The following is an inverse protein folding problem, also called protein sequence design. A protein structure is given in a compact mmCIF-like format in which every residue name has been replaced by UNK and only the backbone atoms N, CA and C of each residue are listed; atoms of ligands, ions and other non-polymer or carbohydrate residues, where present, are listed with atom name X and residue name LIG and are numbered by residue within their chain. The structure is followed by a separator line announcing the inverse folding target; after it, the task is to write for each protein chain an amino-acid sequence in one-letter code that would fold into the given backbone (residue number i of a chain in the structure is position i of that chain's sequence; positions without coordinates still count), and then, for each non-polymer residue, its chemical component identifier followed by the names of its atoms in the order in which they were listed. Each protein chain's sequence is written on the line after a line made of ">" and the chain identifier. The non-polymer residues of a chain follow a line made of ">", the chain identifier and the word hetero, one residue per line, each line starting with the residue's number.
data_IF_884749390623
#
_entry.id   IF_884749390623
#
_cell.length_a   1.000
_cell.length_b   1.000
_cell.length_c   1.000
_cell.angle_alpha   90.00
_cell.angle_beta   90.00
_cell.angle_gamma   90.00
#
_symmetry.space_group_name_H-M   'P 1'
#
loop_
_entity.id
_entity.type
_entity.pdbx_description
1 polymer ?
#
# COMPACT_ATOMS: atom_id res chain seq x y z
N UNK A 1 0.46 74.68 -38.42
CA UNK A 1 1.63 75.80 -38.01
C UNK A 1 2.66 74.87 -37.10
N UNK A 2 4.00 74.59 -38.04
CA UNK A 2 5.11 74.18 -37.63
C UNK A 2 5.21 73.35 -36.01
N UNK A 3 5.90 72.26 -36.44
CA UNK A 3 7.25 71.87 -36.15
C UNK A 3 8.02 72.15 -34.33
N UNK A 4 7.94 70.94 -33.75
CA UNK A 4 9.54 70.39 -33.80
C UNK A 4 9.87 68.46 -33.56
N UNK A 5 10.13 68.29 -34.20
CA UNK A 5 11.11 67.07 -33.22
C UNK A 5 12.28 67.53 -32.54
N UNK A 6 12.42 66.48 -31.67
CA UNK A 6 13.46 66.03 -31.38
C UNK A 6 13.75 64.96 -30.98
N UNK A 7 14.89 64.21 -31.43
CA UNK A 7 15.35 62.86 -30.95
C UNK A 7 16.13 62.93 -29.90
N UNK A 8 16.31 61.45 -29.23
CA UNK A 8 17.41 61.43 -28.65
C UNK A 8 17.57 60.06 -28.43
N UNK A 9 18.23 59.24 -29.41
CA UNK A 9 18.59 57.28 -29.46
C UNK A 9 19.67 57.39 -28.85
N UNK A 10 19.90 56.25 -28.25
CA UNK A 10 21.16 55.61 -28.19
C UNK A 10 21.82 56.00 -26.27
N UNK A 11 21.49 54.84 -25.70
CA UNK A 11 22.36 54.11 -24.45
C UNK A 11 21.57 53.19 -23.88
N UNK A 12 21.48 51.70 -23.65
CA UNK A 12 21.97 51.27 -23.00
C UNK A 12 21.53 49.72 -23.78
N UNK A 13 22.58 49.20 -24.38
CA UNK A 13 23.31 47.94 -24.75
C UNK A 13 24.42 47.59 -24.26
N UNK A 14 24.67 47.21 -22.97
CA UNK A 14 25.88 46.30 -22.71
C UNK A 14 25.43 46.27 -21.03
N UNK A 15 24.73 45.15 -20.93
CA UNK A 15 23.98 44.70 -19.22
C UNK A 15 23.41 43.72 -19.13
N UNK A 16 22.84 42.38 -20.74
CA UNK A 16 21.73 41.36 -20.64
C UNK A 16 22.41 40.27 -20.59
N UNK A 17 23.73 39.80 -21.16
CA UNK A 17 24.26 38.64 -21.60
C UNK A 17 25.03 38.24 -20.78
N UNK A 18 25.63 38.92 -19.61
CA UNK A 18 26.05 37.78 -18.32
C UNK A 18 25.13 36.93 -17.59
N UNK A 19 24.19 37.09 -17.55
CA UNK A 19 22.96 36.42 -16.62
C UNK A 19 22.14 35.55 -17.48
N UNK A 20 22.23 35.17 -18.91
CA UNK A 20 21.70 34.29 -19.15
C UNK A 20 22.52 33.00 -19.22
N UNK A 21 23.75 33.16 -19.31
CA UNK A 21 24.95 32.09 -19.35
C UNK A 21 24.60 31.27 -18.19
N UNK A 22 24.95 32.19 -16.76
CA UNK A 22 25.00 31.19 -15.17
C UNK A 22 23.86 30.47 -14.79
N UNK A 23 22.40 30.92 -15.77
CA UNK A 23 21.45 30.08 -15.07
C UNK A 23 21.11 28.79 -16.06
N UNK A 24 21.79 29.05 -17.04
CA UNK A 24 21.86 28.54 -18.36
C UNK A 24 22.15 26.78 -17.72
N UNK A 25 23.72 26.70 -17.48
CA UNK A 25 24.43 25.80 -16.88
C UNK A 25 24.25 25.41 -16.10
N UNK A 26 23.67 26.08 -14.63
CA UNK A 26 23.08 25.50 -13.75
C UNK A 26 22.16 24.43 -13.91
N UNK A 27 21.24 24.70 -14.44
CA UNK A 27 19.65 24.13 -14.86
C UNK A 27 20.19 22.97 -15.93
N UNK A 28 20.93 23.19 -17.07
CA UNK A 28 21.92 22.01 -17.43
C UNK A 28 22.18 21.02 -16.52
N UNK A 29 23.64 21.62 -15.86
CA UNK A 29 24.59 20.31 -14.74
C UNK A 29 23.33 19.78 -13.45
N UNK A 30 22.19 20.36 -12.96
CA UNK A 30 21.24 19.89 -12.43
C UNK A 30 20.21 18.69 -13.09
N UNK A 31 20.21 18.93 -14.01
CA UNK A 31 19.25 18.09 -14.89
C UNK A 31 20.09 16.68 -15.04
N UNK A 32 20.92 16.79 -15.89
CA UNK A 32 22.75 15.69 -15.66
C UNK A 32 23.11 15.16 -14.33
N UNK A 33 22.69 16.08 -13.18
CA UNK A 33 23.32 15.07 -12.17
C UNK A 33 21.86 14.44 -12.30
N UNK A 34 20.91 14.60 -12.07
CA UNK A 34 19.87 14.14 -11.81
C UNK A 34 19.43 13.13 -12.73
N UNK A 35 19.64 12.86 -13.91
CA UNK A 35 19.33 12.06 -15.09
C UNK A 35 20.19 10.78 -14.44
N UNK A 36 21.71 11.19 -13.88
CA UNK A 36 22.76 10.36 -13.63
C UNK A 36 22.30 8.94 -12.29
N UNK A 37 22.27 9.76 -11.94
CA UNK A 37 21.08 9.72 -10.33
C UNK A 37 20.44 8.63 -10.61
N UNK A 38 19.65 9.18 -11.25
CA UNK A 38 17.89 8.24 -11.98
C UNK A 38 18.86 6.85 -12.60
N UNK A 39 19.28 7.09 -13.36
CA UNK A 39 20.28 5.54 -14.36
C UNK A 39 20.87 4.91 -13.15
N UNK A 40 21.58 5.39 -12.57
CA UNK A 40 22.35 4.92 -11.46
C UNK A 40 21.74 4.14 -10.71
N UNK A 41 20.74 4.54 -10.33
CA UNK A 41 19.48 3.58 -9.25
C UNK A 41 18.54 2.77 -9.90
N UNK A 42 17.92 3.01 -11.01
CA UNK A 42 17.84 2.13 -11.97
C UNK A 42 18.42 0.63 -12.16
N UNK A 43 20.14 0.89 -12.36
CA UNK A 43 20.90 0.15 -12.82
C UNK A 43 21.28 -0.88 -11.49
N UNK A 44 21.18 -0.26 -10.27
CA UNK A 44 21.10 -0.69 -9.01
C UNK A 44 19.75 -1.75 -8.76
N UNK A 45 18.92 -1.19 -8.79
CA UNK A 45 17.71 -2.00 -8.42
C UNK A 45 17.66 -3.47 -9.19
N UNK A 46 17.89 -3.29 -10.94
CA UNK A 46 17.64 -4.36 -11.41
C UNK A 46 18.72 -5.12 -11.48
N UNK A 47 20.13 -4.97 -11.25
CA UNK A 47 20.89 -5.38 -10.91
C UNK A 47 20.55 -6.49 -9.24
N UNK A 48 20.07 -6.13 -8.64
CA UNK A 48 19.55 -6.27 -7.27
C UNK A 48 18.90 -7.29 -7.60
N UNK A 49 17.57 -7.29 -8.18
CA UNK A 49 16.67 -8.03 -8.71
C UNK A 49 16.98 -9.56 -9.20
N UNK A 50 18.17 -9.06 -10.31
CA UNK A 50 18.94 -10.28 -11.12
C UNK A 50 19.71 -11.24 -9.96
N UNK A 51 20.32 -10.53 -9.30
CA UNK A 51 21.38 -11.18 -7.97
C UNK A 51 20.54 -11.98 -7.46
N UNK A 52 19.23 -11.60 -6.55
CA UNK A 52 18.72 -12.08 -5.86
C UNK A 52 17.02 -13.83 -6.44
N UNK A 53 17.53 -13.54 -7.61
CA UNK A 53 16.89 -14.17 -8.69
C UNK A 53 14.97 -13.32 -8.63
N UNK A 54 14.56 -12.39 -8.17
CA UNK A 54 12.88 -11.91 -7.70
C UNK A 54 13.23 -11.37 -9.29
N UNK A 55 11.54 -10.98 -9.46
CA UNK A 55 10.82 -10.44 -10.50
C UNK A 55 9.76 -9.56 -9.91
N UNK A 56 9.70 -8.62 -10.58
CA UNK A 56 8.40 -7.37 -10.00
C UNK A 56 8.56 -6.24 -10.66
N UNK A 57 8.45 -5.48 -9.34
CA UNK A 57 8.16 -3.82 -9.97
C UNK A 57 8.94 -3.16 -8.63
N UNK A 58 9.43 -1.93 -8.24
CA UNK A 58 9.37 -1.27 -6.94
C UNK A 58 9.55 0.03 -7.35
N UNK A 59 8.70 0.85 -6.36
CA UNK A 59 8.92 2.57 -6.49
C UNK A 59 9.75 2.82 -5.78
N UNK A 60 10.64 3.60 -6.05
CA UNK A 60 12.12 3.90 -5.28
C UNK A 60 11.48 5.51 -4.96
N UNK A 61 11.80 5.79 -3.65
CA UNK A 61 11.45 7.08 -3.26
C UNK A 61 12.64 8.00 -3.03
N UNK A 62 13.53 8.67 -3.05
CA UNK A 62 14.60 9.54 -2.51
C UNK A 62 14.04 11.18 -2.46
N UNK A 63 14.34 11.64 -1.50
CA UNK A 63 13.92 12.80 -1.08
C UNK A 63 12.48 13.33 -2.04
N UNK A 64 11.59 12.84 -1.19
CA UNK A 64 10.38 12.82 -2.18
C UNK A 64 10.16 12.40 -3.70
N UNK A 65 10.90 12.37 -4.70
CA UNK A 65 10.66 11.85 -5.86
C UNK A 65 10.95 10.68 -5.79
N UNK A 66 9.75 10.27 -6.45
CA UNK A 66 9.41 8.76 -6.77
C UNK A 66 9.87 8.18 -7.78
N UNK A 67 10.49 7.13 -8.36
CA UNK A 67 11.55 6.45 -9.83
C UNK A 67 10.69 4.98 -9.21
N UNK A 68 9.84 4.46 -10.35
CA UNK A 68 9.36 2.91 -10.55
C UNK A 68 10.03 2.40 -11.71
N UNK A 69 10.82 1.58 -10.71
CA UNK A 69 11.60 0.21 -11.94
C UNK A 69 11.14 -1.35 -12.06
N UNK A 70 11.33 -1.70 -12.94
CA UNK A 70 10.54 -2.76 -13.01
C UNK A 70 11.81 -3.91 -13.58
N UNK A 71 11.60 -5.30 -13.38
CA UNK A 71 12.77 -6.39 -13.81
C UNK A 71 11.94 -7.66 -14.34
N UNK A 72 11.80 -7.59 -15.47
CA UNK A 72 11.22 -9.57 -15.76
C UNK A 72 10.09 -9.34 -16.49
N UNK A 73 9.19 -10.42 -15.93
CA UNK A 73 7.41 -10.17 -16.72
C UNK A 73 6.99 -10.92 -15.49
N UNK A 74 5.74 -9.83 -16.11
CA UNK A 74 4.03 -10.55 -15.35
C UNK A 74 3.69 -11.43 -15.54
N UNK A 75 3.69 -11.59 -17.05
CA UNK A 75 3.07 -12.72 -17.48
C UNK A 75 4.04 -13.59 -18.57
N UNK A 76 4.86 -14.20 -18.10
CA UNK A 76 6.37 -15.07 -18.84
C UNK A 76 5.93 -15.80 -19.93
N UNK A 77 4.97 -16.48 -20.20
CA UNK A 77 3.93 -17.19 -21.58
C UNK A 77 3.27 -15.94 -22.80
N UNK A 78 3.21 -15.07 -22.12
CA UNK A 78 2.56 -14.42 -23.15
C UNK A 78 3.85 -12.83 -23.19
N UNK A 79 4.75 -12.96 -22.82
CA UNK A 79 5.89 -12.03 -22.89
C UNK A 79 5.68 -10.44 -22.23
N UNK A 80 4.33 -10.49 -21.31
CA UNK A 80 3.77 -8.92 -20.33
C UNK A 80 5.23 -8.69 -19.24
N UNK A 81 5.41 -7.64 -19.93
CA UNK A 81 6.80 -7.15 -18.75
C UNK A 81 6.18 -6.83 -17.66
N UNK A 82 6.89 -6.55 -16.49
CA UNK A 82 6.41 -6.18 -15.11
C UNK A 82 6.22 -4.65 -15.14
N UNK A 83 7.09 -3.73 -16.04
CA UNK A 83 6.48 -2.47 -16.71
C UNK A 83 5.80 -2.11 -17.33
N UNK A 84 4.88 -3.05 -17.61
CA UNK A 84 3.92 -2.81 -18.63
C UNK A 84 2.83 -1.69 -17.87
N UNK A 85 2.13 -0.87 -18.49
CA UNK A 85 0.84 0.48 -17.69
C UNK A 85 -0.13 -0.50 -17.48
N UNK A 86 -0.33 -1.81 -18.31
CA UNK A 86 -1.55 -2.80 -18.05
C UNK A 86 -1.55 -4.02 -16.84
N UNK A 87 -0.24 -3.37 -15.95
CA UNK A 87 -0.32 -4.77 -14.69
C UNK A 87 -0.42 -4.11 -14.08
N UNK A 88 -0.96 -4.83 -12.92
CA UNK A 88 -1.96 -4.35 -11.56
C UNK A 88 -1.27 -5.50 -10.67
N UNK A 89 -0.84 -5.06 -9.32
CA UNK A 89 -0.66 -6.16 -8.11
C UNK A 89 -1.31 -6.16 -7.50
N UNK A 90 -0.98 -7.74 -6.94
CA UNK A 90 -2.03 -7.88 -5.36
C UNK A 90 -1.53 -7.04 -4.37
N UNK A 91 -2.22 -6.21 -3.36
CA UNK A 91 -1.58 -5.70 -2.32
C UNK A 91 -0.87 -6.56 -1.43
N UNK A 92 -1.97 -7.83 -1.20
CA UNK A 92 -2.48 -8.66 0.06
C UNK A 92 -2.08 -7.80 1.27
N UNK A 93 -1.61 -8.06 2.49
CA UNK A 93 -1.89 -7.26 3.55
C UNK A 93 -1.75 -5.81 3.52
N UNK A 94 -1.05 -4.96 2.69
CA UNK A 94 -1.31 -3.93 2.77
C UNK A 94 -2.58 -3.19 2.41
N UNK A 95 -3.18 -3.55 2.03
CA UNK A 95 -4.71 -3.16 2.33
C UNK A 95 -5.23 -2.87 3.13
N UNK A 96 -4.73 -3.37 4.41
CA UNK A 96 -5.19 -3.51 5.89
C UNK A 96 -5.29 -2.07 6.40
N UNK A 97 -4.41 -1.28 6.12
CA UNK A 97 -4.09 0.39 6.19
C UNK A 97 -5.30 1.37 5.42
N UNK A 98 -5.48 0.82 4.44
CA UNK A 98 -6.90 1.59 3.43
C UNK A 98 -7.93 1.39 4.27
N UNK A 99 -8.49 -0.01 4.56
CA UNK A 99 -9.68 -0.43 5.38
C UNK A 99 -9.62 0.42 7.03
N UNK A 100 -8.15 0.69 7.50
CA UNK A 100 -8.87 1.17 8.59
C UNK A 100 -8.54 2.55 8.93
N UNK A 101 -7.90 3.23 7.63
CA UNK A 101 -8.52 4.84 6.87
C UNK A 101 -9.36 5.18 6.72
N UNK A 102 -10.40 4.37 6.05
CA UNK A 102 -12.04 4.35 6.05
C UNK A 102 -12.80 4.36 7.13
N UNK A 103 -12.13 3.45 8.55
CA UNK A 103 -12.35 3.37 9.94
C UNK A 103 -12.41 5.12 10.80
N UNK A 104 -11.55 5.43 10.44
CA UNK A 104 -10.92 6.56 11.15
C UNK A 104 -11.79 8.05 9.96
N UNK A 105 -11.80 8.01 8.89
CA UNK A 105 -12.75 9.05 8.26
C UNK A 105 -14.38 8.90 8.90
N UNK A 106 -14.80 7.77 9.18
CA UNK A 106 -16.09 7.21 9.58
C UNK A 106 -16.35 7.70 10.93
N UNK A 107 -15.45 7.95 11.44
CA UNK A 107 -15.45 8.30 13.33
C UNK A 107 -15.63 9.68 12.99
N UNK A 108 -14.68 10.52 11.99
CA UNK A 108 -14.73 12.03 12.14
C UNK A 108 -16.31 12.32 11.74
N UNK A 109 -16.68 11.34 10.61
CA UNK A 109 -18.16 11.62 9.70
C UNK A 109 -19.27 11.84 10.99
N UNK A 110 -19.22 10.64 11.75
CA UNK A 110 -20.51 10.31 12.47
C UNK A 110 -20.26 11.26 13.64
N UNK A 111 -19.13 11.61 14.55
CA UNK A 111 -18.65 12.34 15.18
C UNK A 111 -20.22 13.02 15.93
N UNK A 112 -20.78 13.39 15.22
CA UNK A 112 -21.81 14.44 15.96
C UNK A 112 -23.24 14.09 15.69
N UNK A 113 -23.28 12.75 15.14
CA UNK A 113 -24.93 12.22 14.89
C UNK A 113 -25.20 10.87 15.39
N UNK A 114 -26.36 10.35 15.52
CA UNK A 114 -26.57 9.16 16.28
C UNK A 114 -25.63 7.91 15.89
N UNK A 115 -25.16 7.88 14.95
CA UNK A 115 -24.30 6.59 14.52
C UNK A 115 -22.51 6.99 15.37
N UNK A 116 -22.59 8.04 15.76
CA UNK A 116 -21.11 7.91 16.44
C UNK A 116 -20.36 6.99 17.00
N UNK A 117 -19.43 6.84 17.07
CA UNK A 117 -18.58 5.86 17.46
C UNK A 117 -16.66 6.22 17.64
N UNK A 118 -16.26 5.39 17.88
CA UNK A 118 -14.52 5.43 18.06
C UNK A 118 -14.21 4.36 18.37
N UNK A 119 -12.60 4.16 18.57
CA UNK A 119 -11.70 3.18 18.75
C UNK A 119 -12.51 2.33 19.99
N UNK A 120 -13.07 2.54 20.97
CA UNK A 120 -13.48 2.02 22.37
C UNK A 120 -14.42 1.25 22.30
N UNK A 121 -15.48 1.60 21.15
CA UNK A 121 -16.56 1.18 20.68
C UNK A 121 -16.41 0.02 20.46
N UNK A 122 -17.83 -0.41 21.08
CA UNK A 122 -17.68 -2.19 21.49
C UNK A 122 -18.28 -2.71 20.18
N UNK A 123 -17.91 -4.06 19.50
CA UNK A 123 -18.40 -4.46 18.17
C UNK A 123 -19.76 -5.30 18.06
N UNK A 124 -20.05 -5.21 19.44
CA UNK A 124 -21.15 -5.95 19.89
C UNK A 124 -22.94 -4.88 18.94
N UNK A 125 -22.26 -3.78 18.92
CA UNK A 125 -23.11 -2.73 18.32
C UNK A 125 -23.06 -2.84 16.66
N UNK A 126 -22.93 -3.62 16.40
CA UNK A 126 -22.81 -4.27 14.99
C UNK A 126 -23.14 -6.02 14.82
N UNK A 127 -22.08 -6.25 15.72
CA UNK A 127 -22.27 -8.29 15.69
C UNK A 127 -22.59 -8.31 17.31
N UNK A 128 -23.43 -8.71 17.24
CA UNK A 128 -24.76 -8.39 18.78
C UNK A 128 -24.02 -10.00 18.66
N UNK A 129 -24.19 -11.23 18.10
CA UNK A 129 -24.03 -12.71 18.32
C UNK A 129 -22.71 -13.16 18.15
N UNK A 130 -22.09 -12.38 17.94
CA UNK A 130 -20.18 -12.59 17.80
C UNK A 130 -19.34 -12.82 19.23
N UNK A 131 -19.36 -13.68 18.97
CA UNK A 131 -18.56 -14.74 20.33
C UNK A 131 -17.44 -13.43 20.74
N UNK A 132 -17.54 -13.19 22.51
CA UNK A 132 -16.85 -12.12 22.70
C UNK A 132 -16.90 -10.36 22.38
N UNK A 133 -17.78 -10.26 21.89
CA UNK A 133 -18.22 -9.14 20.56
C UNK A 133 -18.63 -7.92 21.98
N UNK A 134 -18.80 -8.11 23.00
CA UNK A 134 -19.10 -7.17 24.38
C UNK A 134 -17.81 -6.69 24.51
N UNK A 135 -16.66 -7.36 24.38
CA UNK A 135 -15.37 -6.79 25.28
C UNK A 135 -14.14 -6.30 23.73
N UNK A 136 -14.70 -6.90 22.55
CA UNK A 136 -13.75 -6.73 21.64
C UNK A 136 -14.28 -5.29 21.27
N UNK A 137 -13.50 -4.24 20.92
CA UNK A 137 -13.32 -2.73 20.74
C UNK A 137 -12.84 -2.78 18.93
N UNK A 138 -13.23 -1.84 18.60
CA UNK A 138 -12.68 -1.49 16.92
C UNK A 138 -11.46 -1.61 16.95
N UNK A 139 -11.14 -0.77 17.93
CA UNK A 139 -9.53 -0.43 18.22
C UNK A 139 -8.62 -2.13 18.50
N UNK A 140 -9.31 -3.08 18.69
CA UNK A 140 -8.90 -4.15 19.07
C UNK A 140 -8.62 -4.90 17.97
N UNK A 141 -9.68 -4.69 16.88
CA UNK A 141 -9.68 -4.91 15.29
C UNK A 141 -8.34 -4.43 14.97
N UNK A 142 -8.36 -3.27 15.27
CA UNK A 142 -7.02 -2.26 14.13
C UNK A 142 -6.23 -2.81 14.53
N UNK A 143 -5.66 -2.99 15.81
CA UNK A 143 -4.58 -3.53 16.46
C UNK A 143 -4.04 -5.07 15.76
N UNK A 144 -4.84 -5.85 16.02
CA UNK A 144 -4.82 -7.26 15.92
C UNK A 144 -4.99 -7.65 17.48
N UNK A 145 -6.02 -7.33 18.47
CA UNK A 145 -5.66 -7.65 20.00
C UNK A 145 -6.87 -7.90 20.61
N UNK A 146 -7.73 -8.48 19.73
CA UNK A 146 -9.26 -8.82 19.64
C UNK A 146 -9.32 -10.32 19.97
N UNK A 147 -8.19 -11.04 20.54
CA UNK A 147 -8.30 -12.34 20.86
C UNK A 147 -9.08 -13.45 19.78
N UNK A 148 -9.25 -12.81 18.56
CA UNK A 148 -9.57 -13.54 17.70
C UNK A 148 -8.53 -14.68 17.00
N UNK A 149 -9.28 -15.82 17.23
CA UNK A 149 -7.63 -17.21 16.68
C UNK A 149 -8.14 -17.88 15.45
N UNK A 150 -9.38 -17.38 15.07
CA UNK A 150 -10.08 -18.33 14.14
C UNK A 150 -9.50 -18.43 13.29
N UNK A 151 -10.19 -20.06 12.65
CA UNK A 151 -8.90 -20.61 11.24
C UNK A 151 -8.86 -19.86 10.05
N UNK A 152 -7.50 -19.80 9.32
CA UNK A 152 -6.72 -19.19 7.76
C UNK A 152 -8.49 -19.15 7.28
N UNK A 153 -8.22 -17.68 6.64
CA UNK A 153 -9.19 -17.11 5.94
C UNK A 153 -9.20 -17.52 4.36
N UNK A 154 -7.67 -17.47 3.80
CA UNK A 154 -7.46 -17.89 2.62
C UNK A 154 -7.44 -19.44 2.43
N UNK A 155 -8.71 -19.82 2.86
CA UNK A 155 -8.70 -21.48 2.20
C UNK A 155 -9.13 -21.34 0.80
N UNK A 156 -8.60 -21.71 -0.15
CA UNK A 156 -9.07 -21.85 -1.47
C UNK A 156 -10.17 -23.56 -1.49
N UNK A 157 -11.41 -22.72 -1.40
CA UNK A 157 -12.63 -23.70 -1.63
C UNK A 157 -13.29 -23.70 -2.93
N UNK A 158 -12.70 -23.29 -3.71
CA UNK A 158 -13.53 -23.28 -4.73
C UNK A 158 -14.56 -22.44 -4.85
N UNK A 159 -15.09 -21.73 -3.88
CA UNK A 159 -16.42 -20.69 -3.67
C UNK A 159 -15.58 -19.28 -3.76
N UNK A 160 -16.70 -18.88 -4.74
CA UNK A 160 -16.67 -17.19 -4.85
C UNK A 160 -17.66 -16.81 -3.90
N UNK A 161 -17.12 -15.99 -2.72
CA UNK A 161 -18.14 -15.21 -2.02
C UNK A 161 -18.64 -13.77 -2.66
N UNK A 162 -19.58 -13.38 -2.27
CA UNK A 162 -20.04 -11.98 -2.02
C UNK A 162 -19.62 -11.31 -1.17
N UNK A 163 -19.37 -10.07 -0.68
CA UNK A 163 -18.76 -9.60 0.51
C UNK A 163 -19.68 -9.93 1.76
N UNK A 164 -20.80 -9.83 1.54
CA UNK A 164 -22.04 -10.47 2.41
C UNK A 164 -21.52 -11.97 3.10
N UNK A 165 -21.22 -12.56 2.10
CA UNK A 165 -21.50 -14.64 2.24
C UNK A 165 -20.04 -14.48 3.08
N UNK A 166 -18.82 -13.77 2.76
CA UNK A 166 -17.15 -13.34 2.98
C UNK A 166 -17.64 -13.02 4.77
N UNK A 167 -18.06 -12.13 5.08
CA UNK A 167 -18.61 -11.36 6.21
C UNK A 167 -18.93 -12.59 7.06
N UNK A 168 -20.38 -13.53 6.79
CA UNK A 168 -21.17 -14.12 7.47
C UNK A 168 -20.77 -15.45 7.75
N UNK A 169 -19.44 -16.19 6.34
CA UNK A 169 -18.38 -16.82 6.81
C UNK A 169 -17.59 -16.78 7.99
N UNK A 170 -17.41 -16.01 7.78
CA UNK A 170 -15.81 -15.27 8.94
C UNK A 170 -16.62 -15.31 10.07
N UNK A 171 -17.87 -15.01 10.50
CA UNK A 171 -18.98 -14.39 11.75
C UNK A 171 -19.06 -15.95 12.26
N UNK A 172 -19.66 -16.96 11.30
CA UNK A 172 -19.45 -18.11 11.59
C UNK A 172 -18.66 -18.84 12.04
N UNK A 173 -17.19 -18.68 11.69
CA UNK A 173 -15.88 -19.71 11.85
C UNK A 173 -15.20 -18.86 13.28
N UNK A 174 -15.45 -17.55 13.44
CA UNK A 174 -15.01 -16.87 15.05
C UNK A 174 -16.02 -17.63 16.07
N UNK A 175 -17.57 -17.61 15.81
CA UNK A 175 -18.02 -18.36 16.96
C UNK A 175 -17.91 -19.69 17.04
N UNK A 176 -17.62 -20.71 16.00
CA UNK A 176 -17.25 -22.00 16.13
C UNK A 176 -15.47 -22.54 16.01
N UNK A 177 -14.75 -21.37 16.92
CA UNK A 177 -13.19 -21.45 17.11
C UNK A 177 -12.88 -21.05 18.43
N UNK A 178 -12.09 -21.73 19.11
CA UNK A 178 -11.05 -20.97 20.38
C UNK A 178 -11.24 -19.69 20.31
N UNK A 179 -11.13 -18.65 21.20
CA UNK A 179 -10.52 -17.51 21.32
C UNK A 179 -9.45 -17.33 22.49
N UNK A 180 -8.47 -16.23 21.87
CA UNK A 180 -7.34 -15.97 23.20
C UNK A 180 -8.17 -14.54 23.87
N UNK A 181 -7.44 -14.27 25.08
CA UNK A 181 -7.68 -13.24 26.00
C UNK A 181 -8.36 -11.73 25.01
N UNK A 182 -9.23 -11.07 24.90
CA UNK A 182 -8.90 -9.69 24.50
C UNK A 182 -7.83 -8.61 24.76
N UNK A 183 -6.53 -8.34 23.98
CA UNK A 183 -5.97 -7.97 24.80
C UNK A 183 -3.97 -8.27 23.99
N UNK A 184 -4.39 -9.48 23.71
CA UNK A 184 -3.66 -10.28 23.31
C UNK A 184 -3.43 -10.28 21.96
N UNK A 185 -2.30 -9.98 21.46
CA UNK A 185 -1.82 -9.87 20.13
C UNK A 185 -1.67 -11.32 19.05
N UNK A 186 -2.69 -11.07 18.36
CA UNK A 186 -2.88 -12.46 17.45
C UNK A 186 -3.37 -11.85 16.00
N UNK A 187 -2.47 -11.88 14.88
CA UNK A 187 -2.71 -11.26 13.87
C UNK A 187 -3.64 -12.17 13.03
N UNK A 188 -4.40 -11.66 12.48
CA UNK A 188 -5.42 -12.33 11.64
C UNK A 188 -6.50 -11.60 10.66
N UNK A 189 -6.78 -11.88 9.32
CA UNK A 189 -7.68 -11.54 8.65
C UNK A 189 -9.05 -11.36 9.09
N UNK A 190 -9.41 -12.23 9.79
CA UNK A 190 -10.76 -12.08 10.28
C UNK A 190 -11.41 -10.63 10.96
N UNK A 191 -9.97 -9.99 11.61
CA UNK A 191 -10.06 -8.53 12.16
C UNK A 191 -10.61 -7.40 10.75
N UNK A 192 -9.88 -7.20 9.89
CA UNK A 192 -10.29 -6.21 9.17
C UNK A 192 -11.29 -6.79 8.43
N UNK A 193 -11.34 -8.44 8.36
CA UNK A 193 -13.13 -8.56 7.04
C UNK A 193 -13.98 -7.84 8.15
N UNK A 194 -13.93 -7.83 9.44
CA UNK A 194 -15.36 -7.30 10.06
C UNK A 194 -15.05 -6.01 10.29
N UNK A 195 -14.47 -5.12 10.28
CA UNK A 195 -13.97 -3.61 9.80
C UNK A 195 -14.29 -3.31 8.50
N UNK A 196 -15.14 -4.71 7.56
CA UNK A 196 -15.60 -3.91 6.10
C UNK A 196 -17.10 -3.53 6.64
N UNK A 197 -17.41 -4.90 7.23
CA UNK A 197 -19.38 -5.09 7.99
C UNK A 197 -19.58 -3.75 8.42
N UNK A 198 -18.56 -3.54 9.33
CA UNK A 198 -18.25 -2.02 9.97
C UNK A 198 -18.59 -1.12 9.18
N UNK A 199 -17.96 -0.92 8.19
CA UNK A 199 -18.09 0.21 7.53
C UNK A 199 -18.82 0.35 6.32
N UNK A 200 -19.70 -1.17 5.92
CA UNK A 200 -21.14 -1.30 5.17
C UNK A 200 -22.11 -0.94 6.04
N UNK A 201 -22.69 -1.09 6.88
CA UNK A 201 -23.77 -0.72 8.13
C UNK A 201 -23.73 0.78 8.19
N UNK A 202 -22.17 1.11 8.97
CA UNK A 202 -22.38 2.69 8.94
C UNK A 202 -22.60 3.69 7.74
N UNK A 203 -22.35 3.11 6.35
CA UNK A 203 -22.50 3.65 5.58
C UNK A 203 -23.85 3.52 4.23
N UNK A 204 -24.42 2.33 4.81
CA UNK A 204 -25.32 1.41 3.90
C UNK A 204 -24.68 1.34 2.39
N UNK A 205 -23.49 1.46 2.18
CA UNK A 205 -22.76 0.98 0.90
C UNK A 205 -21.92 -0.19 1.09
N UNK A 206 -21.84 -0.84 -0.23
CA UNK A 206 -20.54 -1.90 0.01
C UNK A 206 -19.15 -1.27 0.59
N UNK A 207 -18.17 -2.65 0.98
CA UNK A 207 -17.15 -1.52 0.84
C UNK A 207 -16.43 -1.54 -0.18
N UNK A 208 -16.66 -2.05 -1.58
CA UNK A 208 -15.99 -1.69 -2.95
C UNK A 208 -16.58 -0.12 -2.93
N UNK A 209 -18.02 -0.11 -3.05
CA UNK A 209 -18.42 1.55 -2.79
C UNK A 209 -17.45 2.36 -2.36
N UNK A 210 -17.08 2.01 -1.21
CA UNK A 210 -16.47 3.00 0.00
C UNK A 210 -14.92 2.95 -0.85
N UNK A 211 -14.83 2.01 -0.69
CA UNK A 211 -13.13 2.09 -1.23
C UNK A 211 -12.94 2.49 -2.67
N UNK A 212 -13.91 2.46 -3.33
CA UNK A 212 -14.37 3.50 -4.74
C UNK A 212 -14.00 4.91 -4.69
N UNK A 213 -15.21 5.56 -3.88
CA UNK A 213 -15.23 6.65 -3.61
C UNK A 213 -14.19 7.35 -2.63
N UNK A 214 -14.03 6.92 -1.64
CA UNK A 214 -12.88 7.43 -0.53
C UNK A 214 -11.37 7.68 -0.77
N UNK A 215 -11.33 6.61 -1.47
CA UNK A 215 -9.86 6.15 -1.90
C UNK A 215 -9.68 6.22 -3.34
N UNK A 216 -10.09 5.60 -4.58
CA UNK A 216 -9.80 5.34 -5.40
C UNK A 216 -10.15 6.89 -6.25
N UNK A 217 -11.19 6.83 -6.47
CA UNK A 217 -11.53 8.79 -7.37
C UNK A 217 -10.87 10.07 -6.45
N UNK A 218 -11.00 9.64 -5.14
CA UNK A 218 -10.54 10.70 -4.37
C UNK A 218 -9.09 10.88 -5.02
N UNK A 219 -8.31 10.34 -5.03
CA UNK A 219 -6.72 10.36 -5.52
C UNK A 219 -6.50 10.08 -6.72
N UNK A 220 -7.96 10.11 -7.65
CA UNK A 220 -7.37 9.52 -9.13
C UNK A 220 -6.84 8.34 -9.95
N UNK A 221 -6.62 7.41 -8.95
CA UNK A 221 -6.02 6.15 -8.97
C UNK A 221 -6.59 5.70 -10.10
N UNK A 222 -5.66 5.28 -11.46
CA UNK A 222 -6.17 4.06 -12.53
C UNK A 222 -5.93 3.16 -12.90
N UNK A 223 -5.05 2.47 -11.85
CA UNK A 223 -4.50 1.24 -11.78
C UNK A 223 -4.71 0.46 -10.47
N UNK A 224 -6.13 0.97 -9.88
CA UNK A 224 -6.26 0.55 -8.55
C UNK A 224 -7.50 -0.28 -8.46
N UNK A 225 -7.69 -1.89 -7.78
CA UNK A 225 -8.95 -2.41 -8.18
C UNK A 225 -9.50 -2.96 -6.97
N UNK A 226 -10.51 -3.51 -6.55
CA UNK A 226 -10.41 -4.59 -6.18
C UNK A 226 -10.70 -5.97 -6.89
N UNK A 227 -10.44 -6.69 -6.59
CA UNK A 227 -10.25 -8.50 -7.40
C UNK A 227 -11.35 -8.61 -8.54
N UNK A 228 -12.38 -8.56 -7.89
CA UNK A 228 -13.52 -8.63 -9.27
C UNK A 228 -14.16 -7.87 -10.02
N UNK A 229 -12.63 -6.58 -9.79
CA UNK A 229 -13.21 -5.24 -10.99
C UNK A 229 -11.97 -5.07 -11.62
N UNK A 230 -11.20 -5.81 -11.93
CA UNK A 230 -9.89 -5.71 -12.51
C UNK A 230 -10.75 -5.62 -13.99
N UNK A 231 -10.81 -4.68 -14.65
CA UNK A 231 -11.01 -4.28 -16.22
C UNK A 231 -10.32 -5.86 -17.16
N UNK A 232 -11.38 -6.01 -17.91
CA UNK A 232 -11.03 -6.48 -19.48
C UNK A 232 -9.88 -5.80 -20.02
N UNK A 233 -8.53 -6.74 -20.00
CA UNK A 233 -7.16 -6.08 -20.56
C UNK A 233 -6.31 -5.43 -19.65
N UNK A 234 -6.76 -5.70 -18.38
CA UNK A 234 -5.55 -5.06 -17.29
C UNK A 234 -5.32 -6.90 -17.36
N UNK A 235 -4.22 -7.01 -16.56
CA UNK A 235 -3.40 -8.43 -16.03
C UNK A 235 -3.21 -7.98 -14.59
N UNK A 236 -3.64 -8.93 -14.46
CA UNK A 236 -3.08 -9.69 -12.96
C UNK A 236 -2.04 -10.53 -13.14
N UNK A 237 -0.89 -10.42 -12.37
CA UNK A 237 0.76 -11.09 -12.76
C UNK A 237 0.45 -12.48 -12.23
N UNK A 238 1.08 -13.00 -12.98
CA UNK A 238 1.41 -14.67 -12.83
C UNK A 238 2.24 -14.88 -11.50
N UNK A 239 2.01 -15.47 -10.52
CA UNK A 239 3.06 -15.85 -9.52
C UNK A 239 3.89 -16.93 -9.69
N UNK A 240 5.67 -16.75 -9.81
CA UNK A 240 6.46 -17.75 -10.61
C UNK A 240 7.17 -17.94 -9.13
N UNK A 241 7.99 -18.90 -9.17
CA UNK A 241 9.04 -19.56 -8.13
C UNK A 241 10.74 -19.92 -8.61
N UNK A 242 11.82 -18.93 -8.34
CA UNK A 242 12.91 -19.24 -8.66
C UNK A 242 13.38 -20.66 -7.90
N UNK A 243 13.89 -21.97 -8.51
CA UNK A 243 14.56 -22.94 -8.48
C UNK A 243 16.07 -22.67 -8.71
N UNK A 244 16.91 -23.00 -8.09
CA UNK A 244 18.26 -23.42 -8.48
C UNK A 244 18.80 -22.48 -9.18
N UNK A 245 18.19 -21.27 -9.40
CA UNK A 245 18.51 -20.20 -10.37
C UNK A 245 17.76 -19.96 -11.76
N UNK A 246 16.84 -20.95 -11.39
CA UNK A 246 15.90 -21.51 -12.88
C UNK A 246 14.43 -20.29 -12.57
N UNK A 247 14.58 -19.52 -13.34
CA UNK A 247 13.56 -18.74 -13.53
C UNK A 247 11.63 -18.89 -14.23
N UNK A 248 10.98 -18.22 -13.55
CA UNK A 248 9.58 -18.51 -14.12
C UNK A 248 9.25 -19.73 -13.81
N UNK A 249 9.38 -20.75 -12.75
CA UNK A 249 8.89 -22.19 -12.07
C UNK A 249 7.66 -22.09 -11.51
N UNK A 250 6.90 -23.27 -11.87
CA UNK A 250 5.32 -23.01 -10.72
C UNK A 250 4.75 -21.95 -10.74
N UNK A 251 4.24 -21.74 -12.08
CA UNK A 251 3.60 -20.56 -12.54
C UNK A 251 1.86 -20.72 -11.55
N UNK A 252 1.34 -19.91 -10.64
CA UNK A 252 0.35 -20.06 -10.05
C UNK A 252 -0.25 -18.87 -10.14
N UNK A 253 -1.21 -18.32 -9.86
CA UNK A 253 -2.15 -16.76 -9.64
C UNK A 253 -3.38 -17.18 -9.10
N UNK A 254 -3.55 -15.84 -8.76
CA UNK A 254 -4.71 -15.57 -7.33
C UNK A 254 -6.14 -15.69 -8.45
N UNK A 255 -6.81 -16.98 -7.67
CA UNK A 255 -7.90 -17.24 -8.15
C UNK A 255 -9.11 -16.18 -6.86
N UNK A 256 -10.46 -15.93 -8.00
CA UNK A 256 -11.42 -15.23 -7.77
C UNK A 256 -12.02 -16.09 -6.13
N UNK A 257 -12.20 -17.68 -5.75
CA UNK A 257 -12.42 -18.08 -5.05
C UNK A 257 -11.18 -17.38 -3.70
N UNK A 258 -10.09 -17.40 -4.01
CA UNK A 258 -9.30 -16.81 -3.11
C UNK A 258 -9.34 -15.31 -2.34
N UNK A 259 -9.23 -14.08 -3.84
CA UNK A 259 -9.43 -12.92 -3.20
C UNK A 259 -11.15 -12.68 -2.64
N UNK A 260 -11.79 -13.48 -3.05
CA UNK A 260 -13.40 -13.02 -2.42
C UNK A 260 -13.55 -13.51 -0.76
N UNK A 261 -12.29 -14.20 -0.47
CA UNK A 261 -12.59 -14.34 1.39
C UNK A 261 -11.58 -13.51 2.19
N UNK A 262 -11.26 -12.40 1.63
CA UNK A 262 -10.35 -11.66 2.30
C UNK A 262 -10.69 -10.34 2.29
N UNK A 263 -12.10 -9.65 1.54
CA UNK A 263 -12.11 -8.21 1.39
C UNK A 263 -12.01 -7.43 2.32
N UNK A 264 -11.15 -6.26 2.59
CA UNK A 264 -10.71 -5.36 3.25
C UNK A 264 -9.08 -5.59 3.85
N UNK A 265 -8.65 -7.18 3.53
CA UNK A 265 -8.15 -7.73 4.27
C UNK A 265 -6.45 -8.21 3.06
N UNK A 266 -6.81 -8.33 2.09
CA UNK A 266 -5.39 -8.25 1.23
C UNK A 266 -6.47 -8.74 -0.69
N UNK A 267 -7.47 -8.12 -0.57
CA UNK A 267 -8.18 -8.10 -2.26
C UNK A 267 -8.12 -6.91 -3.01
N UNK A 268 -7.35 -6.16 -2.64
CA UNK A 268 -6.99 -4.86 -3.95
C UNK A 268 -5.63 -5.22 -4.77
N UNK A 269 -5.58 -4.37 -5.61
CA UNK A 269 -5.11 -4.98 -6.81
C UNK A 269 -4.57 -3.37 -7.14
N UNK A 270 -2.70 -3.25 -7.57
CA UNK A 270 -2.59 -1.61 -7.49
C UNK A 270 -1.24 -1.56 -7.98
N UNK A 271 -0.83 -0.42 -8.61
CA UNK A 271 0.70 -0.66 -8.60
C UNK A 271 1.58 -0.14 -7.75
N UNK A 272 2.90 -0.13 -7.43
CA UNK A 272 3.31 0.48 -6.60
C UNK A 272 3.64 2.37 -6.22
N UNK A 273 3.88 2.73 -7.65
CA UNK A 273 3.70 4.32 -7.44
C UNK A 273 1.99 5.12 -7.05
N UNK A 274 1.29 3.71 -7.27
CA UNK A 274 -0.45 4.71 -6.66
C UNK A 274 -0.01 3.97 -5.41
N UNK A 275 0.50 2.93 -4.55
CA UNK A 275 0.43 2.51 -3.94
C UNK A 275 0.93 3.60 -2.60
N UNK A 276 2.13 4.06 -3.79
CA UNK A 276 2.95 5.49 -2.83
C UNK A 276 2.04 6.86 -2.68
N UNK A 277 1.31 6.62 -3.81
CA UNK A 277 -0.13 7.91 -3.34
C UNK A 277 -0.97 8.06 -1.97
N UNK A 278 -1.29 6.65 -2.30
CA UNK A 278 -1.97 6.25 -1.19
C UNK A 278 -1.20 6.37 -0.05
N UNK A 279 -0.06 5.99 0.17
CA UNK A 279 0.67 6.04 1.70
C UNK A 279 1.20 7.41 2.07
N UNK A 280 1.16 8.44 1.21
CA UNK A 280 1.36 10.38 0.94
C UNK A 280 -0.13 10.61 1.22
N UNK A 281 -1.42 10.24 0.71
CA UNK A 281 -2.61 10.42 1.40
C UNK A 281 -2.57 9.86 2.89
N UNK A 282 -2.18 9.39 3.59
CA UNK A 282 -2.53 8.90 4.89
C UNK A 282 -2.49 10.19 5.61
N UNK A 283 -1.90 11.05 5.21
CA UNK A 283 -0.72 12.20 6.01
C UNK A 283 -1.22 13.98 5.60
N UNK A 284 -1.55 13.51 4.18
CA UNK A 284 -1.75 14.91 3.46
C UNK A 284 -2.86 15.83 3.15
N UNK A 285 -3.99 14.96 3.61
CA UNK A 285 -5.11 15.46 3.70
C UNK A 285 -6.00 15.59 2.77
N UNK A 286 -5.82 14.37 1.77
CA UNK A 286 -6.09 13.50 0.52
C UNK A 286 -7.14 12.56 1.33
N UNK A 287 -6.49 12.01 1.81
CA UNK A 287 -7.40 10.65 2.59
C UNK A 287 -7.61 11.30 4.32
N UNK A 288 -6.62 11.11 4.92
CA UNK A 288 -6.65 11.62 6.02
C UNK A 288 -5.30 12.55 6.23
N UNK A 289 -5.84 13.77 7.71
CA UNK A 289 -4.32 14.65 7.78
C UNK A 289 -3.56 13.79 8.70
N UNK A 290 -2.71 15.08 9.04
CA UNK A 290 -1.53 14.55 10.00
C UNK A 290 -2.27 13.76 11.47
N UNK A 291 -3.09 14.56 11.98
CA UNK A 291 -3.90 14.41 12.93
C UNK A 291 -4.40 13.01 13.43
N UNK A 292 -5.61 12.86 12.45
CA UNK A 292 -5.72 11.59 12.19
C UNK A 292 -5.06 10.38 11.52
N UNK A 293 -4.13 10.33 11.08
CA UNK A 293 -2.95 9.43 10.75
C UNK A 293 -2.40 9.18 12.04
N UNK A 294 -2.06 10.19 13.39
CA UNK A 294 -1.57 9.95 14.41
C UNK A 294 -2.44 8.71 15.37
N UNK A 295 -3.83 9.58 14.91
CA UNK A 295 -5.09 8.62 15.92
C UNK A 295 -5.07 7.30 15.36
N UNK A 296 -5.02 7.15 13.81
CA UNK A 296 -4.73 5.78 13.28
C UNK A 296 -3.27 4.78 13.80
N UNK A 297 -2.77 5.28 14.13
CA UNK A 297 -1.46 4.81 14.61
C UNK A 297 -1.04 4.64 15.98
N UNK A 298 -1.57 5.06 16.94
CA UNK A 298 -2.00 5.32 18.24
C UNK A 298 -3.36 5.18 19.34
N UNK A 299 -3.25 3.47 18.49
CA UNK A 299 -4.83 3.27 19.35
C UNK A 299 -4.69 3.26 20.61
N UNK A 300 -5.38 3.01 21.37
CA UNK A 300 -5.25 2.88 23.11
C UNK A 300 -4.95 1.37 23.43
N UNK A 301 -5.75 0.16 22.41
CA UNK A 301 -5.62 -1.66 22.09
C UNK A 301 -3.73 -1.63 21.43
N UNK A 302 -3.33 -0.95 21.05
CA UNK A 302 -1.69 -0.83 20.65
C UNK A 302 -1.17 -1.52 21.44
N UNK A 303 -0.59 -2.31 21.77
CA UNK A 303 1.03 -3.22 22.83
C UNK A 303 1.58 -3.49 21.96
N UNK A 304 2.10 -3.74 20.53
CA UNK A 304 3.40 -3.80 19.67
C UNK A 304 3.23 -2.45 18.92
N UNK A 305 4.49 -2.78 18.27
CA UNK A 305 4.47 -2.00 16.77
C UNK A 305 3.37 -1.94 15.81
N UNK A 306 2.81 -2.50 15.75
CA UNK A 306 1.49 -2.87 14.64
C UNK A 306 0.45 -1.86 15.27
N UNK A 307 -0.20 -1.09 14.32
CA UNK A 307 -1.51 -0.37 14.73
C UNK A 307 -2.34 0.32 12.80
N UNK A 308 -3.31 -0.07 13.05
CA UNK A 308 -4.10 0.47 11.68
C UNK A 308 -3.57 -0.21 10.80
N UNK A 309 -2.76 -1.25 10.31
CA UNK A 309 -2.64 -2.11 9.24
C UNK A 309 -1.41 -1.68 9.03
N UNK A 310 -0.71 -1.06 9.57
CA UNK A 310 0.88 -0.91 9.61
C UNK A 310 1.74 -1.38 10.67
N UNK A 311 3.37 -1.39 10.52
CA UNK A 311 4.22 -0.95 11.46
C UNK A 311 4.62 0.11 11.45
N UNK A 312 4.64 0.86 12.83
CA UNK A 312 5.71 1.94 13.34
C UNK A 312 6.95 1.52 13.76
N UNK A 313 7.99 1.60 13.47
CA UNK A 313 9.24 1.53 13.34
C UNK A 313 10.15 2.45 14.40
N UNK A 314 11.39 2.35 14.44
CA UNK A 314 12.61 3.28 14.97
C UNK A 314 12.07 4.37 15.58
N UNK A 315 11.33 4.34 17.20
CA UNK A 315 10.64 5.74 17.29
C UNK A 315 9.80 6.28 15.99
N UNK A 316 8.91 5.29 15.61
CA UNK A 316 7.78 5.98 14.55
C UNK A 316 8.33 6.97 13.22
N UNK A 317 9.85 7.11 13.12
CA UNK A 317 10.34 7.88 11.75
C UNK A 317 10.09 6.86 10.79
N UNK A 318 10.02 5.52 10.58
CA UNK A 318 9.71 4.99 9.62
C UNK A 318 8.20 3.68 9.68
N UNK A 319 7.42 3.91 8.63
CA UNK A 319 6.11 3.08 8.67
C UNK A 319 6.71 1.64 7.93
N UNK A 320 6.14 0.42 7.90
CA UNK A 320 6.44 -0.60 7.28
C UNK A 320 5.11 -1.54 7.17
N UNK A 321 4.97 -2.41 5.73
CA UNK A 321 4.13 -3.18 5.92
C UNK A 321 4.63 -4.28 4.84
N UNK A 322 4.24 -5.35 5.00
CA UNK A 322 4.44 -6.72 3.99
C UNK A 322 3.36 -7.73 3.91
N UNK A 323 3.30 -8.03 3.06
CA UNK A 323 2.09 -8.85 3.00
C UNK A 323 2.63 -10.28 1.32
N UNK A 324 2.17 -11.67 1.43
CA UNK A 324 1.81 -12.73 0.70
C UNK A 324 0.59 -13.29 0.77
N UNK A 325 0.72 -14.09 -0.25
CA UNK A 325 -0.28 -15.15 -0.05
C UNK A 325 0.09 -16.42 0.23
N UNK A 326 -0.50 -17.53 0.95
CA UNK A 326 -0.41 -18.58 1.30
C UNK A 326 -0.10 -19.43 -0.15
N UNK A 327 1.17 -19.93 0.04
CA UNK A 327 1.48 -21.30 -1.52
C UNK A 327 1.96 -20.65 -2.85
N UNK A 328 1.70 -19.06 -2.52
CA UNK A 328 2.37 -18.11 -3.46
C UNK A 328 3.67 -17.31 -3.10
N UNK A 329 4.32 -17.23 -4.86
CA UNK A 329 5.94 -16.19 -4.48
C UNK A 329 4.98 -15.32 -4.95
N UNK A 330 4.05 -14.60 -4.26
CA UNK A 330 3.76 -13.08 -4.53
C UNK A 330 4.75 -12.50 -3.12
N UNK A 331 5.36 -11.60 -3.50
CA UNK A 331 5.98 -11.07 -2.04
C UNK A 331 5.68 -9.17 -2.06
N UNK A 332 4.95 -8.47 -1.03
CA UNK A 332 4.84 -7.53 -1.14
C UNK A 332 5.88 -6.52 -0.02
N UNK A 333 6.50 -5.49 -0.06
CA UNK A 333 6.90 -5.05 1.05
C UNK A 333 7.38 -3.22 0.92
N UNK A 334 6.54 -2.79 1.85
CA UNK A 334 6.59 -1.25 1.99
C UNK A 334 7.28 -0.74 3.33
N UNK A 335 8.55 -0.17 3.12
CA UNK A 335 9.25 0.65 4.21
C UNK A 335 9.51 1.89 3.25
N UNK A 336 8.60 3.11 4.15
CA UNK A 336 8.86 4.55 4.06
C UNK A 336 9.14 5.27 5.27
N UNK A 337 10.03 6.02 5.07
CA UNK A 337 9.92 7.22 6.53
C UNK A 337 8.00 7.72 6.55
N UNK A 338 8.04 7.98 7.57
CA UNK A 338 6.39 9.08 8.40
C UNK A 338 6.50 9.83 7.12
N UNK A 339 7.53 10.83 6.90
CA UNK A 339 7.09 11.83 6.16
C UNK A 339 6.69 11.33 4.48
N UNK A 340 7.41 10.12 4.14
CA UNK A 340 7.25 9.82 2.88
C UNK A 340 8.46 10.44 2.19
N UNK A 341 9.20 11.03 2.36
CA UNK A 341 10.26 11.41 1.45
C UNK A 341 11.44 10.14 1.38
N UNK A 342 11.74 9.24 1.81
CA UNK A 342 12.50 7.88 1.54
C UNK A 342 12.14 6.77 1.48
N UNK A 343 12.51 6.02 1.08
CA UNK A 343 11.58 4.66 0.94
C UNK A 343 11.52 3.63 -0.24
N UNK A 344 10.77 2.46 -0.24
CA UNK A 344 9.93 1.75 -1.51
C UNK A 344 8.90 1.42 -1.27
N UNK A 345 8.27 1.14 -2.14
CA UNK A 345 6.77 0.37 -2.18
C UNK A 345 7.36 -0.89 -3.50
N UNK A 346 7.18 -1.97 -2.87
CA UNK A 346 7.97 -3.12 -3.87
C UNK A 346 6.83 -4.41 -4.03
N UNK A 347 6.14 -4.79 -5.14
CA UNK A 347 5.56 -5.78 -5.61
C UNK A 347 6.31 -6.44 -6.55
N UNK A 348 6.56 -8.28 -5.52
CA UNK A 348 7.31 -9.21 -6.47
C UNK A 348 6.44 -10.31 -6.94
N UNK A 349 6.62 -10.66 -8.03
CA UNK A 349 5.51 -11.63 -9.18
C UNK A 349 6.30 -13.12 -9.10
N UNK A 350 8.09 -13.14 -8.11
CA UNK A 350 8.53 -14.20 -8.43
C UNK A 350 9.80 -14.06 -7.16
N UNK A 351 9.84 -15.14 -6.16
CA UNK A 351 10.55 -15.42 -5.14
C UNK A 351 10.93 -16.74 -5.29
N UNK A 352 11.79 -16.80 -4.43
CA UNK A 352 12.67 -18.06 -4.23
C UNK A 352 12.45 -18.82 -2.71
N UNK A 353 13.51 -19.75 -2.28
CA UNK A 353 12.73 -20.59 -0.86
C UNK A 353 13.18 -19.51 -0.08
N UNK A 354 13.86 -18.33 -0.17
CA UNK A 354 13.99 -17.38 1.29
C UNK A 354 12.46 -17.17 1.48
N UNK A 355 12.10 -17.27 2.60
CA UNK A 355 10.77 -16.41 3.16
C UNK A 355 10.98 -15.19 3.64
N UNK A 356 12.11 -14.41 3.70
CA UNK A 356 12.21 -13.19 4.01
C UNK A 356 12.96 -12.54 2.01
N UNK A 357 12.92 -13.30 1.18
CA UNK A 357 13.36 -12.60 0.10
C UNK A 357 12.77 -11.29 -0.32
N UNK A 358 11.40 -10.99 -0.36
CA UNK A 358 11.19 -9.42 -0.75
C UNK A 358 11.76 -8.81 0.45
N UNK A 359 12.09 -8.63 1.88
CA UNK A 359 12.51 -8.22 2.66
C UNK A 359 14.40 -7.85 2.28
N UNK A 360 15.06 -8.82 2.47
CA UNK A 360 16.36 -8.85 1.86
C UNK A 360 16.61 -7.99 0.60
N UNK A 361 15.82 -8.22 -0.01
CA UNK A 361 15.91 -7.30 -1.48
C UNK A 361 15.60 -6.05 -1.12
N UNK A 362 14.56 -5.52 -0.91
CA UNK A 362 14.35 -4.44 -0.27
C UNK A 362 15.20 -3.87 0.47
N UNK A 363 15.67 -4.29 1.81
CA UNK A 363 16.66 -3.73 2.47
C UNK A 363 17.73 -3.29 1.85
N UNK A 364 18.34 -4.37 0.98
CA UNK A 364 19.74 -3.63 0.17
C UNK A 364 19.39 -2.45 -0.69
N UNK A 365 18.09 -2.75 -0.96
CA UNK A 365 17.42 -1.22 -2.04
C UNK A 365 17.83 -0.15 -1.10
N UNK A 366 17.08 0.07 0.10
CA UNK A 366 17.08 0.93 1.22
C UNK A 366 18.34 1.56 2.00
N UNK A 367 18.96 0.76 1.88
CA UNK A 367 20.38 0.75 1.92
C UNK A 367 21.05 1.66 0.93
N UNK A 368 21.17 1.45 -0.12
CA UNK A 368 21.50 2.30 -1.18
C UNK A 368 21.20 3.88 -1.45
N UNK A 369 19.48 3.91 -0.98
CA UNK A 369 18.87 5.00 -1.17
C UNK A 369 19.35 6.18 0.13
N UNK A 370 19.62 5.55 1.64
CA UNK A 370 20.02 5.89 2.56
C UNK A 370 20.76 5.00 3.56
N UNK A 371 21.74 5.03 3.38
CA UNK A 371 22.89 4.37 4.74
C UNK A 371 22.00 4.53 6.39
N UNK A 372 22.07 3.58 6.94
CA UNK A 372 21.45 3.72 8.38
C UNK A 372 20.60 4.17 8.97
N UNK A 373 19.76 4.36 7.72
CA UNK A 373 18.45 4.45 8.19
C UNK A 373 17.12 3.96 8.24
N UNK A 374 17.08 2.85 7.70
CA UNK A 374 15.85 1.61 7.24
C UNK A 374 16.61 0.06 8.11
N UNK A 375 15.69 -0.43 8.54
CA UNK A 375 15.63 -1.17 9.32
C UNK A 375 15.46 -2.80 8.44
N UNK A 376 15.46 -3.82 8.51
CA UNK A 376 16.01 -5.00 7.58
C UNK A 376 14.50 -6.03 8.13
N UNK A 377 14.50 -5.97 9.05
CA UNK A 377 12.80 -6.32 10.00
C UNK A 377 12.12 -5.62 10.54
#
# INVERSE_FOLDING_TARGET
>A
MKHKFFTLATALMFGASALLATGAITVQAATTTTQNSQTEMYNFVRNTFKKHHVRGVVTVVKNGVPQTISYGYAWYGKRIGNGNPKVTYPTASLQKVITAAIIVQLINETKNTDKAFNQNTKISRWYPNLKNANNISVGNLMTHTSGITAAKTEINRGIVYSEADALDWVVKNINNSPSDNVGTYHYNNSNFILLTGIIRQITGLSYEQNIQTRIIQKLGLKNTYLYQNIPKGITDPISYYSNGGKNYQNANYIKASLASQIPGAGNLFTTPDEYYRIQVGLSDGSILDKSDFHYLTHLNSKITEYCGGMYLKQNESLKSAYGSFYGMHFGTWVQLTTDNQNGIVMFLNQTNDNENAEKDVGYEILQHIKPNTFVSR
#
